data_IF_973271124523
#
_entry.id   IF_973271124523
#
_cell.length_a   1.000
_cell.length_b   1.000
_cell.length_c   1.000
_cell.angle_alpha   90.00
_cell.angle_beta   90.00
_cell.angle_gamma   90.00
#
_symmetry.space_group_name_H-M   'P 1'
#
loop_
_entity.id
_entity.type
_entity.pdbx_description
1 polymer ?
#
# COMPACT_ATOMS: atom_id res chain seq x y z
N UNK A 1 15.62 1.28 -17.81
CA UNK A 1 15.58 0.57 -16.50
C UNK A 1 14.66 0.71 -15.47
N UNK A 2 13.88 -0.40 -15.40
CA UNK A 2 13.19 0.04 -13.80
C UNK A 2 13.64 -0.83 -12.17
N UNK A 3 14.00 -0.04 -10.79
CA UNK A 3 14.41 -0.31 -10.34
C UNK A 3 13.49 -0.55 -9.08
N UNK A 4 14.04 -2.12 -8.21
CA UNK A 4 13.14 -2.90 -7.22
C UNK A 4 13.70 -2.58 -6.59
N UNK A 5 12.90 -2.33 -4.70
CA UNK A 5 13.67 -2.05 -3.62
C UNK A 5 12.80 -2.62 -2.79
N UNK A 6 13.39 -3.68 -1.90
CA UNK A 6 12.70 -4.71 -0.75
C UNK A 6 12.24 -3.78 0.78
N UNK A 7 11.43 -3.82 1.42
CA UNK A 7 11.30 -2.73 2.40
C UNK A 7 10.15 -3.60 3.42
N UNK A 8 9.99 -2.82 4.06
CA UNK A 8 9.12 -3.60 5.25
C UNK A 8 8.00 -2.24 5.70
N UNK A 9 6.53 -2.72 4.94
CA UNK A 9 5.19 -1.45 5.29
C UNK A 9 4.72 -1.85 6.22
N UNK A 10 4.27 -0.67 7.26
CA UNK A 10 2.56 -1.18 8.04
C UNK A 10 1.67 -0.17 7.52
N UNK A 11 0.64 -1.54 7.69
CA UNK A 11 -0.63 -1.60 6.74
C UNK A 11 -1.53 -1.81 7.71
N UNK A 12 -2.75 -0.80 8.36
CA UNK A 12 -3.38 -1.53 9.82
C UNK A 12 -2.88 -2.53 10.98
N UNK A 13 -1.81 -1.97 11.35
CA UNK A 13 -1.35 -2.64 12.40
C UNK A 13 -0.37 -3.80 11.94
N UNK A 14 -0.53 -4.32 10.45
CA UNK A 14 0.04 -5.65 10.17
C UNK A 14 1.82 -4.96 9.50
N UNK A 15 2.44 -5.66 9.91
CA UNK A 15 4.18 -4.90 9.23
C UNK A 15 3.95 -5.74 8.25
N UNK A 16 4.61 -5.61 6.74
CA UNK A 16 4.68 -6.74 5.62
C UNK A 16 5.94 -6.29 4.91
N UNK A 17 6.40 -7.06 4.42
CA UNK A 17 7.76 -7.58 3.80
C UNK A 17 7.65 -7.46 2.42
N UNK A 18 7.69 -6.69 1.51
CA UNK A 18 7.11 -6.35 0.06
C UNK A 18 8.50 -5.69 -0.69
N UNK A 19 8.12 -5.96 -2.00
CA UNK A 19 9.02 -4.58 -2.95
C UNK A 19 7.93 -3.93 -3.84
N UNK A 20 8.85 -2.65 -4.19
CA UNK A 20 8.14 -1.73 -4.58
C UNK A 20 9.29 -1.19 -5.76
N UNK A 21 8.61 -0.82 -7.27
CA UNK A 21 9.25 -0.65 -8.17
C UNK A 21 9.30 1.50 -7.55
N UNK A 22 10.55 1.40 -7.81
CA UNK A 22 10.63 2.65 -8.29
C UNK A 22 10.49 3.66 -9.18
N UNK A 23 9.97 4.79 -9.42
CA UNK A 23 8.97 4.99 -10.56
C UNK A 23 8.73 6.73 -9.87
N UNK A 24 9.08 7.89 -11.06
CA UNK A 24 8.60 9.19 -11.04
C UNK A 24 6.94 9.23 -10.93
N UNK A 25 6.57 9.58 -9.98
CA UNK A 25 4.86 9.62 -9.76
C UNK A 25 4.65 11.57 -9.55
N UNK A 26 4.90 12.02 -9.59
CA UNK A 26 4.96 13.76 -8.93
C UNK A 26 3.87 14.42 -9.85
N UNK A 27 2.68 15.08 -8.93
CA UNK A 27 1.59 14.91 -9.49
C UNK A 27 0.42 14.14 -9.25
N UNK A 28 0.86 12.76 -9.00
CA UNK A 28 -0.40 12.16 -9.01
C UNK A 28 -1.04 12.07 -7.58
N UNK A 29 -2.49 11.66 -7.63
CA UNK A 29 -3.11 12.38 -6.83
C UNK A 29 -2.88 10.81 -5.78
N UNK A 30 -2.38 10.31 -5.97
CA UNK A 30 -1.83 9.25 -5.20
C UNK A 30 -0.55 8.15 -5.24
N UNK A 31 0.67 8.97 -4.30
CA UNK A 31 2.10 9.00 -5.37
C UNK A 31 2.66 7.24 -4.82
N UNK A 32 1.67 6.59 -3.97
CA UNK A 32 1.83 5.33 -3.61
C UNK A 32 0.83 4.11 -4.31
N UNK A 33 1.09 3.27 -4.83
CA UNK A 33 0.25 2.01 -5.28
C UNK A 33 0.61 1.18 -4.57
N UNK A 34 -0.78 0.46 -4.09
CA UNK A 34 -0.35 -0.98 -3.23
C UNK A 34 -1.31 -2.05 -4.50
N UNK A 35 -0.01 -2.87 -4.75
CA UNK A 35 -0.17 -3.65 -5.58
C UNK A 35 -1.17 -4.80 -4.92
N UNK A 36 -2.08 -5.66 -6.30
CA UNK A 36 -2.26 -6.90 -5.96
C UNK A 36 -1.35 -7.97 -4.80
N UNK A 37 -0.35 -8.31 -5.60
CA UNK A 37 0.70 -9.42 -4.48
C UNK A 37 0.77 -8.61 -3.33
N UNK A 38 0.51 -7.23 -2.76
CA UNK A 38 0.45 -7.21 -1.58
C UNK A 38 -0.57 -7.12 -0.72
N UNK A 39 -1.68 -7.09 -1.50
CA UNK A 39 -3.14 -6.92 -1.01
C UNK A 39 -3.60 -8.26 -1.13
N UNK A 40 -3.66 -9.14 -2.17
CA UNK A 40 -4.36 -10.19 -2.07
C UNK A 40 -4.00 -11.59 -1.02
N UNK A 41 -4.99 -11.91 -0.46
CA UNK A 41 -5.32 -12.94 0.71
C UNK A 41 -4.97 -12.18 2.19
N UNK A 42 -3.99 -10.98 2.11
CA UNK A 42 -4.24 -10.14 3.45
C UNK A 42 -5.30 -9.62 3.70
N UNK A 43 -5.99 -8.28 3.03
CA UNK A 43 -7.01 -7.56 3.03
C UNK A 43 -8.34 -7.75 1.91
N UNK A 44 -9.35 -7.77 2.40
CA UNK A 44 -10.55 -7.45 1.80
C UNK A 44 -10.73 -6.13 1.49
N UNK A 45 -11.14 -5.61 0.33
CA UNK A 45 -10.96 -4.19 -0.10
C UNK A 45 -13.06 -4.03 -0.64
N UNK A 46 -13.01 -2.89 0.05
CA UNK A 46 -14.56 -2.54 -0.28
C UNK A 46 -14.15 -0.66 -0.90
N UNK A 47 -14.44 -0.83 -1.96
CA UNK A 47 -14.71 0.60 -3.05
C UNK A 47 -15.25 1.73 -2.41
N UNK A 48 -16.44 0.99 -1.32
CA UNK A 48 -17.28 2.41 -1.08
C UNK A 48 -17.06 3.13 0.41
N UNK A 49 -15.46 2.37 0.74
CA UNK A 49 -15.01 3.13 1.62
C UNK A 49 -13.89 3.81 1.93
N UNK A 50 -13.22 4.64 2.49
CA UNK A 50 -12.42 5.72 2.33
C UNK A 50 -12.11 5.95 3.86
N UNK A 51 -10.53 6.43 3.76
CA UNK A 51 -9.69 6.51 5.28
C UNK A 51 -9.99 5.69 6.58
N UNK A 52 -10.44 4.58 6.27
CA UNK A 52 -10.67 3.34 7.24
C UNK A 52 -9.45 3.09 8.59
N UNK A 53 -8.49 3.38 8.07
CA UNK A 53 -7.47 3.18 9.00
C UNK A 53 -7.34 4.16 10.35
N UNK A 54 -7.96 5.39 10.16
CA UNK A 54 -7.92 6.27 11.36
C UNK A 54 -9.18 6.02 12.20
N UNK A 55 -10.07 4.76 11.73
CA UNK A 55 -10.98 4.43 12.60
C UNK A 55 -10.39 3.50 13.88
N UNK A 56 -9.34 2.75 13.64
CA UNK A 56 -9.00 1.83 14.62
C UNK A 56 -8.23 2.17 15.48
N UNK A 57 -7.69 3.89 15.49
CA UNK A 57 -7.16 4.34 16.69
C UNK A 57 -7.77 4.89 17.58
N UNK A 58 -9.09 4.30 17.68
CA UNK A 58 -9.42 5.10 19.20
C UNK A 58 -9.88 4.15 20.45
#
# INVERSE_FOLDING_TARGET
>A
LRYFIKCTIELLGRKIKTEFSLTERKGMRYPILLGRKLLNKRFIIDTSLVNVSKQTHK
#
